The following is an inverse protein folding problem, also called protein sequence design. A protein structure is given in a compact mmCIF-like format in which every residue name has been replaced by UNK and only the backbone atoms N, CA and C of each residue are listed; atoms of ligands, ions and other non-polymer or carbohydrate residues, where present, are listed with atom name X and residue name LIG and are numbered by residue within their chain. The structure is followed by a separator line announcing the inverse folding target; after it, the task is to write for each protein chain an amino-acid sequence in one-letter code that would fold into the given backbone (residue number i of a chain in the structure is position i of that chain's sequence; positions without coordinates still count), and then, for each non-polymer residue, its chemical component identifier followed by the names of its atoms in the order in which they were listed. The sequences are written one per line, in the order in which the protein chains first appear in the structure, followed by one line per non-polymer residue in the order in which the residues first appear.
data_IF_541447616739
#
_entry.id   IF_541447616739
#
_cell.length_a   1.000
_cell.length_b   1.000
_cell.length_c   1.000
_cell.angle_alpha   90.00
_cell.angle_beta   90.00
_cell.angle_gamma   90.00
#
_symmetry.space_group_name_H-M   'P 1'
#
loop_
_entity.id
_entity.type
_entity.pdbx_description
1 polymer ?
#
# COMPACT_ATOMS: atom_id res chain seq x y z
N UNK A 1 20.68 -56.04 -9.69
CA UNK A 1 20.39 -55.88 -8.50
C UNK A 1 20.41 -54.38 -8.31
N UNK A 2 19.23 -54.07 -7.55
CA UNK A 2 18.63 -52.70 -6.89
C UNK A 2 19.07 -51.12 -7.87
N UNK A 3 18.35 -50.52 -9.01
CA UNK A 3 17.14 -49.63 -8.48
C UNK A 3 17.06 -48.25 -7.75
N UNK A 4 17.24 -47.66 -8.74
CA UNK A 4 17.70 -46.24 -7.91
C UNK A 4 16.06 -45.57 -7.03
N UNK A 5 16.41 -44.80 -6.08
CA UNK A 5 15.12 -44.51 -5.31
C UNK A 5 14.10 -43.16 -6.02
N UNK A 6 12.83 -43.59 -5.58
CA UNK A 6 11.75 -42.36 -6.49
C UNK A 6 11.65 -41.27 -5.59
N UNK A 7 11.34 -40.20 -6.12
CA UNK A 7 11.14 -38.87 -6.21
C UNK A 7 9.61 -38.55 -5.16
N UNK A 8 9.27 -38.15 -4.36
CA UNK A 8 8.09 -37.93 -3.64
C UNK A 8 6.81 -37.55 -5.19
N UNK A 9 5.85 -38.09 -4.59
CA UNK A 9 4.55 -37.50 -5.89
C UNK A 9 3.80 -36.21 -5.43
N UNK A 10 3.61 -35.15 -7.12
CA UNK A 10 3.31 -34.23 -6.65
C UNK A 10 1.96 -34.70 -6.92
N UNK A 11 0.88 -34.53 -5.97
CA UNK A 11 -0.50 -34.35 -6.11
C UNK A 11 -1.10 -33.39 -6.89
N UNK A 12 -1.68 -34.25 -8.01
CA UNK A 12 -2.33 -33.84 -9.19
C UNK A 12 -3.44 -33.23 -8.76
N UNK A 13 -4.29 -32.01 -9.21
CA UNK A 13 -5.63 -31.34 -9.17
C UNK A 13 -5.95 -31.95 -10.45
N UNK A 14 -7.12 -32.67 -9.93
CA UNK A 14 -8.04 -33.45 -11.17
C UNK A 14 -8.28 -32.57 -12.03
N UNK A 15 -7.90 -32.53 -13.16
CA UNK A 15 -8.95 -32.06 -14.66
C UNK A 15 -10.44 -31.74 -14.58
N UNK A 16 -10.91 -30.49 -14.52
CA UNK A 16 -12.48 -30.54 -15.14
C UNK A 16 -12.60 -30.93 -16.31
N UNK A 17 -13.53 -32.35 -16.25
CA UNK A 17 -14.01 -32.78 -17.45
C UNK A 17 -15.05 -31.57 -18.22
N UNK A 18 -15.42 -31.69 -19.46
CA UNK A 18 -16.36 -30.93 -20.09
C UNK A 18 -17.80 -31.45 -19.47
N UNK A 19 -18.34 -30.46 -19.01
CA UNK A 19 -19.59 -30.56 -18.75
C UNK A 19 -20.49 -31.35 -20.09
N UNK A 20 -21.52 -32.34 -19.93
CA UNK A 20 -22.06 -32.68 -20.70
C UNK A 20 -23.05 -31.45 -20.88
N UNK A 21 -23.48 -31.27 -22.39
CA UNK A 21 -24.68 -30.53 -22.47
C UNK A 21 -26.03 -31.42 -22.09
N UNK A 22 -27.04 -30.82 -21.29
CA UNK A 22 -27.86 -31.09 -20.87
C UNK A 22 -29.09 -30.88 -21.87
N UNK A 23 -29.78 -31.88 -22.46
CA UNK A 23 -31.10 -31.71 -23.66
C UNK A 23 -31.99 -30.89 -23.21
N UNK A 24 -32.45 -29.81 -24.52
CA UNK A 24 -33.13 -28.96 -24.69
C UNK A 24 -34.58 -29.44 -23.87
N UNK A 25 -35.40 -28.68 -22.56
CA UNK A 25 -36.13 -29.00 -22.60
C UNK A 25 -37.25 -28.64 -23.47
N UNK A 26 -38.40 -28.82 -23.89
CA UNK A 26 -39.15 -28.77 -24.72
C UNK A 26 -40.13 -27.22 -24.19
N UNK A 27 -40.22 -26.29 -25.16
CA UNK A 27 -41.29 -25.22 -25.09
C UNK A 27 -42.46 -25.44 -23.92
N UNK A 28 -42.54 -24.51 -22.46
CA UNK A 28 -43.68 -24.53 -22.14
C UNK A 28 -45.28 -23.87 -22.76
N UNK A 29 -46.15 -24.30 -22.92
CA UNK A 29 -47.29 -23.53 -23.87
C UNK A 29 -47.12 -22.27 -22.95
N UNK A 30 -47.09 -20.81 -23.39
CA UNK A 30 -47.09 -19.73 -23.33
C UNK A 30 -48.46 -19.44 -22.73
N UNK A 31 -48.06 -18.57 -21.04
CA UNK A 31 -49.84 -18.87 -20.72
C UNK A 31 -50.57 -17.80 -21.37
N UNK A 32 -51.80 -18.22 -21.52
CA UNK A 32 -53.10 -17.62 -21.98
C UNK A 32 -53.55 -16.47 -21.61
N UNK A 33 -53.04 -15.54 -21.47
CA UNK A 33 -53.64 -13.78 -20.96
C UNK A 33 -54.58 -13.70 -20.84
N UNK A 34 -56.03 -13.81 -19.85
CA UNK A 34 -56.95 -13.31 -20.00
C UNK A 34 -57.43 -11.97 -20.31
N UNK A 35 -58.18 -11.60 -21.05
CA UNK A 35 -58.64 -10.24 -21.49
C UNK A 35 -58.41 -9.40 -19.60
N UNK A 36 -57.67 -8.03 -19.71
CA UNK A 36 -57.72 -7.58 -18.90
C UNK A 36 -59.35 -6.82 -18.42
N UNK A 37 -60.10 -6.59 -17.34
CA UNK A 37 -61.02 -6.30 -16.66
C UNK A 37 -61.16 -4.75 -17.28
N UNK A 38 -61.70 -4.01 -18.23
CA UNK A 38 -62.03 -2.93 -18.15
C UNK A 38 -61.47 -2.14 -17.21
N UNK A 39 -60.74 -1.06 -17.52
CA UNK A 39 -60.04 0.26 -16.22
C UNK A 39 -61.09 0.40 -15.90
N UNK A 40 -61.44 0.96 -14.56
CA UNK A 40 -62.25 1.70 -13.47
C UNK A 40 -61.86 2.66 -14.53
N UNK A 41 -63.39 3.75 -14.37
CA UNK A 41 -63.02 5.17 -14.97
C UNK A 41 -62.20 5.60 -13.85
N UNK A 42 -61.00 6.70 -15.08
CA UNK A 42 -60.43 7.48 -14.11
C UNK A 42 -60.71 8.55 -13.55
N UNK A 43 -60.34 8.48 -12.10
CA UNK A 43 -60.59 9.51 -11.70
C UNK A 43 -60.75 11.09 -12.05
N UNK A 44 -61.61 11.59 -12.09
CA UNK A 44 -61.97 12.89 -12.68
C UNK A 44 -60.35 14.11 -12.17
N UNK A 45 -59.66 14.13 -13.54
CA UNK A 45 -58.45 15.07 -13.62
C UNK A 45 -58.66 15.96 -12.81
N UNK A 46 -58.41 16.71 -11.75
CA UNK A 46 -58.43 18.00 -11.23
C UNK A 46 -58.43 19.01 -12.51
N UNK A 47 -59.07 19.36 -12.59
CA UNK A 47 -59.15 20.89 -13.68
C UNK A 47 -58.18 22.18 -12.88
N UNK A 48 -57.47 22.54 -13.39
CA UNK A 48 -56.53 23.57 -13.00
C UNK A 48 -57.36 24.50 -12.84
N UNK A 49 -57.32 25.38 -11.71
CA UNK A 49 -58.00 26.63 -11.26
C UNK A 49 -58.18 27.61 -12.30
N UNK A 50 -58.96 28.33 -12.52
CA UNK A 50 -59.57 29.19 -13.55
C UNK A 50 -58.86 30.70 -13.58
N UNK A 51 -57.50 30.99 -13.41
CA UNK A 51 -57.13 31.86 -13.07
C UNK A 51 -55.17 31.97 -14.24
N UNK A 52 -54.48 32.68 -13.78
CA UNK A 52 -52.96 33.10 -14.10
C UNK A 52 -52.34 32.18 -13.52
N UNK A 53 -51.91 30.69 -13.93
CA UNK A 53 -51.71 29.86 -13.03
C UNK A 53 -49.92 30.33 -13.36
N UNK A 54 -49.66 30.61 -11.87
CA UNK A 54 -48.21 30.70 -11.60
C UNK A 54 -47.42 29.13 -11.26
N UNK A 55 -46.64 28.59 -12.00
CA UNK A 55 -46.11 27.19 -11.32
C UNK A 55 -45.33 27.56 -10.25
N UNK A 56 -45.20 26.70 -9.35
CA UNK A 56 -44.65 26.66 -8.41
C UNK A 56 -43.22 26.56 -8.81
N UNK A 57 -42.21 27.68 -8.47
CA UNK A 57 -41.01 28.09 -8.88
C UNK A 57 -40.07 27.22 -7.49
N UNK A 58 -39.38 26.50 -7.80
CA UNK A 58 -38.49 25.90 -7.13
C UNK A 58 -37.49 26.88 -6.84
N UNK A 59 -37.35 27.91 -5.80
CA UNK A 59 -36.55 28.79 -5.29
C UNK A 59 -35.77 27.80 -4.04
N UNK A 60 -34.45 27.63 -4.51
CA UNK A 60 -32.89 27.41 -4.18
C UNK A 60 -32.92 28.03 -3.01
N UNK A 61 -32.40 27.49 -1.47
CA UNK A 61 -31.91 28.20 -0.52
C UNK A 61 -30.12 29.05 -1.49
N UNK A 62 -30.43 30.31 -0.44
CA UNK A 62 -29.10 31.16 -1.45
C UNK A 62 -27.96 30.50 -0.89
N UNK A 63 -27.16 30.22 -2.29
CA UNK A 63 -25.48 29.77 -1.72
C UNK A 63 -25.03 30.88 -1.52
N UNK A 64 -24.01 30.79 -0.37
CA UNK A 64 -23.29 31.50 0.06
C UNK A 64 -21.72 31.04 -0.21
N UNK A 65 -21.48 31.56 -0.63
CA UNK A 65 -20.01 30.49 -1.52
C UNK A 65 -18.49 30.89 -0.33
N UNK A 66 -19.07 31.47 0.26
CA UNK A 66 -18.01 31.73 1.18
C UNK A 66 -18.14 31.18 2.55
N UNK A 67 -19.28 30.74 2.85
CA UNK A 67 -19.76 30.00 4.16
C UNK A 67 -19.11 28.35 3.65
N UNK A 68 -19.06 27.87 2.52
CA UNK A 68 -18.73 26.83 2.21
C UNK A 68 -17.47 26.69 1.74
N UNK A 69 -17.14 27.92 1.29
CA UNK A 69 -15.43 27.66 1.50
C UNK A 69 -14.43 27.84 3.36
N UNK A 70 -15.41 28.43 4.19
CA UNK A 70 -14.71 28.91 5.30
C UNK A 70 -15.15 27.45 6.22
N UNK A 71 -16.18 26.79 5.80
CA UNK A 71 -16.67 25.52 6.48
C UNK A 71 -15.81 24.30 5.73
N UNK A 72 -15.14 23.98 4.77
CA UNK A 72 -14.35 23.20 3.73
C UNK A 72 -13.10 23.52 4.40
N UNK A 73 -12.68 24.73 4.58
CA UNK A 73 -10.68 25.59 5.38
C UNK A 73 -10.87 24.67 7.04
N UNK A 74 -11.84 25.73 7.41
CA UNK A 74 -12.07 24.39 8.75
C UNK A 74 -12.34 23.10 9.04
N UNK A 75 -12.45 22.76 7.96
CA UNK A 75 -12.53 21.10 8.68
C UNK A 75 -11.15 20.47 7.96
N UNK A 76 -10.61 21.02 6.65
CA UNK A 76 -9.36 20.99 6.25
C UNK A 76 -8.35 20.92 8.03
N UNK A 77 -8.31 22.06 7.72
CA UNK A 77 -7.42 22.81 9.16
C UNK A 77 -7.57 21.57 10.34
N UNK A 78 -8.75 21.34 11.12
CA UNK A 78 -8.69 19.99 11.92
C UNK A 78 -8.33 18.63 11.29
N UNK A 79 -8.76 18.63 10.43
CA UNK A 79 -8.02 16.83 9.63
C UNK A 79 -6.83 16.88 9.63
N UNK A 80 -5.85 18.38 9.49
CA UNK A 80 -4.59 18.52 9.40
C UNK A 80 -4.29 18.21 10.73
N UNK A 81 -4.91 19.62 11.88
CA UNK A 81 -4.14 19.30 13.34
C UNK A 81 -4.32 18.21 14.19
N UNK A 82 -5.45 17.69 13.61
CA UNK A 82 -5.60 15.75 14.55
C UNK A 82 -4.80 14.75 13.76
N UNK A 83 -4.86 14.87 12.37
CA UNK A 83 -3.81 13.44 11.61
C UNK A 83 -2.95 13.69 11.28
N UNK A 84 -2.11 14.98 11.66
CA UNK A 84 -0.56 15.24 11.21
C UNK A 84 0.05 15.91 12.43
N UNK A 85 -0.54 16.86 12.95
CA UNK A 85 0.03 17.89 14.06
C UNK A 85 -0.10 17.04 15.47
N UNK A 86 -1.41 16.40 15.24
CA UNK A 86 -1.29 15.79 17.17
C UNK A 86 -0.40 14.58 17.14
N UNK A 87 0.08 13.80 16.21
CA UNK A 87 0.95 12.71 15.87
C UNK A 87 2.29 13.29 16.23
N UNK A 88 2.53 14.36 15.28
CA UNK A 88 3.83 14.71 15.57
C UNK A 88 4.46 15.66 16.69
N UNK A 89 4.07 15.91 17.53
CA UNK A 89 3.88 16.15 19.13
C UNK A 89 4.85 15.14 20.10
N UNK A 90 5.78 16.02 20.02
CA UNK A 90 6.87 14.19 20.84
C UNK A 90 5.88 14.46 22.52
N UNK A 91 4.68 13.77 22.75
CA UNK A 91 4.51 12.93 24.14
C UNK A 91 5.51 12.79 25.02
N UNK A 92 6.57 12.22 24.79
CA UNK A 92 7.80 11.62 25.45
C UNK A 92 8.92 12.50 25.88
N UNK A 93 10.39 12.17 26.44
CA UNK A 93 10.90 12.46 26.70
C UNK A 93 11.87 13.09 25.26
N UNK A 94 12.24 14.44 25.64
CA UNK A 94 13.10 15.00 24.12
C UNK A 94 14.59 13.94 24.27
N UNK A 95 14.50 13.34 22.92
CA UNK A 95 15.62 12.16 22.40
C UNK A 95 14.79 11.08 22.05
N UNK A 96 13.65 10.74 22.71
CA UNK A 96 13.05 9.46 22.26
C UNK A 96 12.22 8.81 21.17
N UNK A 97 13.06 10.04 19.97
CA UNK A 97 12.37 9.77 18.78
C UNK A 97 13.72 9.66 17.26
N UNK A 98 14.42 9.65 17.96
CA UNK A 98 15.22 8.55 17.28
C UNK A 98 14.83 7.00 17.68
N UNK A 99 15.38 5.87 16.29
CA UNK A 99 14.99 4.88 16.74
C UNK A 99 16.12 4.02 18.22
N UNK A 100 15.60 3.18 18.97
CA UNK A 100 15.92 2.69 19.76
C UNK A 100 17.46 1.90 19.21
N UNK A 101 17.83 1.76 18.02
CA UNK A 101 18.45 1.62 16.98
C UNK A 101 19.35 2.33 16.66
N UNK A 102 20.72 2.71 17.75
CA UNK A 102 21.69 3.65 17.48
C UNK A 102 22.53 3.40 16.45
N UNK A 103 23.16 4.07 15.38
CA UNK A 103 24.01 3.56 14.42
C UNK A 103 25.22 4.41 15.25
N UNK A 104 26.33 3.94 14.52
CA UNK A 104 27.68 4.62 14.95
C UNK A 104 27.85 5.72 13.92
N UNK A 105 28.94 6.86 14.40
CA UNK A 105 28.69 8.27 13.37
C UNK A 105 29.16 7.80 12.61
N UNK A 106 29.72 7.07 11.64
CA UNK A 106 30.28 6.43 10.57
C UNK A 106 28.88 5.85 10.00
N UNK A 107 28.02 5.32 10.41
CA UNK A 107 26.73 4.68 9.72
C UNK A 107 25.92 6.04 9.60
N UNK A 108 25.76 6.63 10.58
CA UNK A 108 25.14 8.02 10.39
C UNK A 108 25.53 8.99 9.57
N UNK A 109 26.88 9.27 8.90
CA UNK A 109 27.36 9.72 7.65
C UNK A 109 26.83 8.53 6.19
N UNK A 110 26.68 7.27 6.46
CA UNK A 110 26.56 6.41 5.33
C UNK A 110 25.41 6.79 4.97
N UNK A 111 24.29 6.99 6.31
CA UNK A 111 22.46 7.00 5.78
C UNK A 111 22.41 8.23 4.57
N UNK A 112 23.55 9.48 5.42
CA UNK A 112 23.16 10.31 4.31
C UNK A 112 23.62 10.13 3.00
N UNK A 113 24.67 9.41 2.87
CA UNK A 113 25.06 8.87 1.55
C UNK A 113 24.32 8.04 0.89
N UNK A 114 23.63 7.16 1.55
CA UNK A 114 22.37 6.11 0.98
C UNK A 114 21.03 6.71 0.64
N UNK A 115 20.48 8.21 0.98
CA UNK A 115 19.78 8.73 0.81
C UNK A 115 20.18 9.53 -0.43
N UNK A 116 21.21 10.77 -0.45
CA UNK A 116 21.99 11.11 -1.32
C UNK A 116 22.77 10.70 -2.98
N UNK A 117 22.81 8.76 -2.59
CA UNK A 117 23.13 8.54 -3.99
C UNK A 117 21.61 7.69 -3.72
N UNK A 118 20.64 8.25 -3.92
CA UNK A 118 19.14 7.60 -4.04
C UNK A 118 18.89 5.83 -4.22
N UNK A 119 19.63 5.34 -3.30
CA UNK A 119 19.47 4.28 -3.05
C UNK A 119 18.46 3.50 -2.72
N UNK A 120 17.81 4.48 -1.84
CA UNK A 120 15.98 4.70 -1.78
C UNK A 120 15.05 4.62 -2.71
N UNK A 121 15.40 4.95 -4.11
CA UNK A 121 14.44 5.04 -4.94
C UNK A 121 14.30 2.93 -5.76
N UNK A 122 15.71 2.70 -5.49
CA UNK A 122 15.15 1.07 -5.64
C UNK A 122 15.17 0.19 -4.64
N UNK A 123 15.67 0.11 -3.44
CA UNK A 123 15.89 -0.43 -2.29
C UNK A 123 14.69 -0.14 -0.96
N UNK A 124 14.01 -0.94 -0.64
CA UNK A 124 13.25 -0.33 0.86
C UNK A 124 13.98 -1.30 2.27
N UNK A 125 13.84 -0.42 2.86
CA UNK A 125 14.50 -0.74 3.98
C UNK A 125 12.90 -0.22 4.82
N UNK A 126 11.47 -1.45 4.76
CA UNK A 126 11.01 -1.88 5.47
C UNK A 126 10.53 -3.13 4.96
N UNK A 127 10.48 -4.19 6.21
CA UNK A 127 10.05 -5.37 6.49
C UNK A 127 8.50 -5.30 7.08
N UNK A 128 7.74 -5.50 5.99
CA UNK A 128 5.87 -5.43 6.15
C UNK A 128 5.69 -6.95 7.37
N UNK A 129 4.63 -6.66 7.95
CA UNK A 129 4.45 -7.94 8.80
C UNK A 129 3.38 -8.82 8.38
N UNK A 130 3.52 -9.11 6.80
CA UNK A 130 2.58 -9.81 5.26
C UNK A 130 3.95 -11.11 4.95
N UNK A 131 3.10 -12.15 4.58
CA UNK A 131 3.55 -13.16 4.04
C UNK A 131 4.77 -13.32 3.03
N UNK A 132 4.57 -12.10 2.00
CA UNK A 132 6.03 -11.98 1.25
C UNK A 132 6.96 -11.49 1.81
N UNK A 133 7.18 -11.16 2.93
CA UNK A 133 8.44 -10.24 3.63
C UNK A 133 9.20 -11.11 4.21
N UNK A 134 8.19 -12.47 4.40
CA UNK A 134 9.43 -13.87 5.66
C UNK A 134 10.52 -13.96 5.05
N UNK A 135 11.54 -13.92 6.40
CA UNK A 135 12.73 -14.22 5.79
C UNK A 135 13.85 -12.89 5.49
N UNK A 136 13.22 -11.76 5.14
CA UNK A 136 13.70 -10.75 5.15
C UNK A 136 13.60 -9.76 6.38
N UNK A 137 14.09 -10.50 7.60
CA UNK A 137 14.45 -9.56 8.87
C UNK A 137 12.77 -9.48 9.68
N UNK A 138 12.77 -9.19 11.12
CA UNK A 138 11.74 -8.76 11.64
C UNK A 138 10.77 -7.42 11.25
N UNK A 139 9.19 -7.71 11.50
CA UNK A 139 8.77 -6.15 11.17
C UNK A 139 9.37 -5.29 11.48
N UNK A 140 9.69 -4.14 10.70
CA UNK A 140 10.50 -2.94 10.95
C UNK A 140 9.71 -1.99 11.59
N UNK A 141 9.98 -1.64 13.28
CA UNK A 141 9.56 0.04 14.36
C UNK A 141 9.34 0.68 13.70
N UNK A 142 8.38 1.27 14.07
CA UNK A 142 7.69 2.69 13.19
C UNK A 142 8.53 4.02 13.57
N UNK A 143 9.43 3.84 14.81
CA UNK A 143 10.43 4.32 15.25
C UNK A 143 11.85 4.24 14.53
N UNK A 144 12.27 3.42 13.23
CA UNK A 144 13.24 3.35 12.85
C UNK A 144 13.93 4.21 12.13
N UNK A 145 15.33 4.76 12.32
CA UNK A 145 16.32 5.21 11.72
C UNK A 145 16.34 5.15 10.20
N UNK A 146 16.02 4.10 9.51
CA UNK A 146 16.58 3.55 8.32
C UNK A 146 15.67 4.45 7.40
N UNK A 147 16.31 4.42 5.94
CA UNK A 147 15.79 5.64 5.39
C UNK A 147 14.92 4.75 4.57
N UNK A 148 13.65 4.68 4.52
CA UNK A 148 12.27 4.14 4.05
C UNK A 148 12.88 4.72 2.46
N UNK A 149 12.64 3.44 1.67
CA UNK A 149 12.74 3.33 0.44
C UNK A 149 10.90 3.43 0.05
N UNK A 150 10.84 4.20 -1.73
CA UNK A 150 9.38 4.78 -2.18
C UNK A 150 9.23 3.40 -2.60
N UNK A 151 9.84 2.40 -3.64
CA UNK A 151 9.87 1.37 -4.70
C UNK A 151 11.13 0.09 -4.18
N UNK A 152 10.72 -1.05 -4.37
CA UNK A 152 11.17 -2.00 -4.44
C UNK A 152 11.54 -2.87 -6.09
N UNK A 153 12.63 -2.27 -6.91
CA UNK A 153 13.31 -3.01 -7.85
C UNK A 153 14.58 -3.98 -7.44
N UNK A 154 15.05 -4.00 -6.40
CA UNK A 154 15.86 -4.40 -5.64
C UNK A 154 15.77 -5.19 -4.40
N UNK A 155 16.57 -6.12 -4.04
CA UNK A 155 16.14 -6.43 -2.85
C UNK A 155 15.77 -5.36 -1.94
N UNK A 156 14.92 -6.17 -0.14
CA UNK A 156 15.13 -4.82 0.67
C UNK A 156 15.98 -4.93 1.42
N UNK A 157 16.46 -3.92 2.43
CA UNK A 157 17.78 -3.83 3.00
C UNK A 157 17.73 -3.33 4.66
N UNK A 158 16.20 -3.88 4.58
CA UNK A 158 16.27 -3.44 6.19
C UNK A 158 17.02 -3.76 7.07
N UNK A 159 17.21 -5.53 6.95
CA UNK A 159 17.70 -6.95 7.54
C UNK A 159 19.16 -7.17 6.88
N UNK A 160 19.84 -5.97 5.80
CA UNK A 160 20.87 -6.76 5.55
C UNK A 160 22.06 -7.05 6.35
N UNK A 161 22.35 -5.94 7.39
CA UNK A 161 23.44 -6.03 8.24
C UNK A 161 23.59 -7.85 8.84
N UNK A 162 22.33 -8.70 9.22
CA UNK A 162 22.11 -9.47 9.65
C UNK A 162 22.46 -10.80 8.53
N UNK A 163 22.33 -10.24 6.94
CA UNK A 163 22.39 -11.35 6.37
C UNK A 163 23.56 -11.23 5.76
N UNK A 164 24.56 -10.10 5.55
CA UNK A 164 25.73 -10.18 4.48
C UNK A 164 26.75 -9.47 5.53
N UNK A 165 28.19 -9.70 5.40
CA UNK A 165 28.98 -9.24 5.80
C UNK A 165 29.41 -8.01 4.68
N UNK A 166 29.97 -7.54 5.77
CA UNK A 166 30.74 -6.19 5.56
C UNK A 166 31.62 -6.08 3.87
N UNK A 167 32.43 -7.00 3.34
CA UNK A 167 33.25 -7.29 2.69
C UNK A 167 32.45 -7.46 1.03
N UNK A 168 31.23 -8.24 1.57
CA UNK A 168 29.78 -8.50 0.70
C UNK A 168 29.52 -7.11 0.04
N UNK A 169 29.23 -6.45 1.06
CA UNK A 169 28.58 -5.54 0.81
C UNK A 169 29.39 -4.31 0.18
N UNK A 170 30.69 -4.18 0.40
CA UNK A 170 31.32 -3.55 0.06
C UNK A 170 31.60 -3.81 -1.69
N UNK A 171 31.67 -5.30 -1.92
CA UNK A 171 31.58 -5.53 -3.41
C UNK A 171 30.25 -5.81 -4.18
N UNK A 172 29.32 -5.64 -4.01
CA UNK A 172 27.99 -5.42 -4.26
C UNK A 172 27.60 -3.95 -4.80
N UNK A 173 27.56 -3.29 -3.93
CA UNK A 173 27.80 -1.82 -3.96
C UNK A 173 28.83 -1.21 -5.30
N UNK A 174 29.76 -1.82 -5.35
CA UNK A 174 30.92 -1.13 -5.94
C UNK A 174 30.83 -1.75 -7.54
N UNK A 175 29.51 -2.68 -7.51
CA UNK A 175 29.15 -3.32 -9.09
C UNK A 175 29.45 -5.16 -9.25
N UNK A 176 29.41 -5.88 -8.09
CA UNK A 176 29.79 -7.10 -7.80
C UNK A 176 27.94 -7.56 -8.21
N UNK A 177 27.73 -8.81 -8.84
CA UNK A 177 26.30 -9.13 -8.78
C UNK A 177 25.25 -9.09 -9.52
N UNK A 178 26.32 -8.05 -10.66
CA UNK A 178 24.89 -7.18 -11.31
C UNK A 178 24.56 -6.35 -10.92
N UNK A 179 24.84 -5.37 -9.36
CA UNK A 179 24.28 -4.18 -9.02
C UNK A 179 25.05 -2.97 -9.81
N UNK A 180 24.25 -2.28 -9.87
CA UNK A 180 24.91 -0.90 -10.47
C UNK A 180 26.17 -0.54 -9.47
N UNK A 181 27.06 -0.12 -10.10
CA UNK A 181 28.58 0.74 -9.48
C UNK A 181 27.75 2.01 -8.41
N UNK A 182 28.09 2.33 -7.52
CA UNK A 182 27.51 3.51 -6.90
C UNK A 182 28.79 4.74 -7.33
N UNK A 183 30.00 4.30 -7.82
CA UNK A 183 30.74 5.05 -7.82
C UNK A 183 31.88 5.63 -6.63
N UNK A 184 31.64 5.10 -5.81
CA UNK A 184 31.89 5.47 -4.60
C UNK A 184 33.53 4.92 -4.24
N UNK A 185 33.94 6.19 -3.26
CA UNK A 185 35.47 4.95 -2.75
C UNK A 185 35.85 6.08 -1.60
N UNK A 186 36.85 5.11 -0.96
CA UNK A 186 37.51 6.03 0.33
C UNK A 186 35.95 5.91 1.54
N UNK A 187 36.33 6.80 2.14
CA UNK A 187 35.81 7.03 3.25
C UNK A 187 34.21 7.07 3.25
N UNK A 188 33.59 7.58 1.71
CA UNK A 188 32.01 7.39 1.74
C UNK A 188 31.97 6.36 1.12
N UNK A 189 32.47 5.31 0.71
CA UNK A 189 32.48 3.67 0.48
C UNK A 189 32.22 3.20 1.83
N UNK A 190 33.16 3.62 2.76
CA UNK A 190 33.86 2.51 3.87
C UNK A 190 31.98 3.28 4.98
N UNK A 191 31.91 4.79 4.69
CA UNK A 191 30.65 5.10 5.93
C UNK A 191 29.00 4.46 5.53
N UNK A 192 29.03 4.57 3.62
CA UNK A 192 28.15 3.30 3.37
C UNK A 192 28.21 1.97 3.43
N UNK A 193 28.91 1.23 3.88
CA UNK A 193 28.86 0.09 4.18
C UNK A 193 28.70 -0.09 5.52
N UNK A 194 29.50 1.15 6.52
CA UNK A 194 29.22 0.84 7.52
C UNK A 194 28.12 1.15 8.27
N UNK A 195 27.08 1.90 7.45
CA UNK A 195 25.17 1.61 7.64
C UNK A 195 24.55 0.55 7.22
N UNK A 196 24.90 0.12 5.98
CA UNK A 196 24.62 -1.13 5.80
C UNK A 196 24.47 -2.30 6.71
N UNK A 197 26.26 -2.25 7.06
CA UNK A 197 25.91 -3.54 7.89
C UNK A 197 25.66 -3.02 9.45
N UNK A 198 25.13 -1.96 9.57
CA UNK A 198 24.22 -1.52 10.72
C UNK A 198 22.76 -1.71 11.07
N UNK A 199 22.46 -2.05 9.23
CA UNK A 199 21.15 -1.93 9.09
C UNK A 199 20.40 -2.85 9.36
N UNK A 200 19.79 -3.08 10.30
CA UNK A 200 19.23 -4.37 11.24
C UNK A 200 17.99 -3.91 11.21
N UNK A 201 16.90 -5.11 11.26
CA UNK A 201 15.32 -4.77 11.42
C UNK A 201 15.01 -5.52 13.07
N UNK A 202 13.95 -4.87 13.54
CA UNK A 202 13.79 -5.06 14.89
C UNK A 202 14.90 -4.73 16.06
N UNK A 203 14.65 -4.97 17.30
CA UNK A 203 15.08 -4.93 18.51
C UNK A 203 16.35 -5.45 18.82
N UNK A 204 16.72 -6.19 17.72
CA UNK A 204 18.14 -7.35 18.35
C UNK A 204 18.89 -7.01 17.95
N UNK A 205 19.38 -6.05 18.72
CA UNK A 205 20.63 -6.12 19.53
C UNK A 205 21.42 -6.51 20.77
#
# INVERSE_FOLDING_TARGET
AAAAPAAPAAETEPAEAPAAEAPAAAPKPAPVVAPAAPAAPAAPVATAPAGPYKPPVLVGAEDNPFRVFWAALGLFALVVLVGLVGPSIPLGTPGARTSDIGYSELAERGQAIYASQGCAFCHTQMVRPVIADIGLGDATLNDTNQVLGIRRFGPDLADVGNRLEADALRAIVTGAEGHPSTGLAGEDLDALVAYLSESVSGASR
#
